data_IF_609766431894
#
_entry.id   IF_609766431894
#
_cell.length_a   1.000
_cell.length_b   1.000
_cell.length_c   1.000
_cell.angle_alpha   90.00
_cell.angle_beta   90.00
_cell.angle_gamma   90.00
#
_symmetry.space_group_name_H-M   'P 1'
#
loop_
_entity.id
_entity.type
_entity.pdbx_description
1 polymer ?
#
# COMPACT_ATOMS: atom_id res chain seq x y z
N UNK A 1 8.45 16.34 15.94
CA UNK A 1 7.98 15.35 14.99
C UNK A 1 6.67 14.70 16.03
N UNK A 2 5.09 14.58 15.37
CA UNK A 2 4.05 13.81 16.72
C UNK A 2 4.06 12.94 16.69
N UNK A 3 4.11 12.27 17.86
CA UNK A 3 4.40 10.75 18.61
C UNK A 3 3.36 10.01 17.34
N UNK A 4 4.46 8.78 17.11
CA UNK A 4 3.73 7.93 16.12
C UNK A 4 2.27 7.65 16.32
N UNK A 5 1.93 7.29 17.77
CA UNK A 5 0.54 6.45 18.34
C UNK A 5 -0.55 7.81 17.70
N UNK A 6 -0.14 8.96 18.33
CA UNK A 6 -0.68 9.86 17.47
C UNK A 6 -1.08 10.41 16.54
N UNK A 7 -0.04 10.06 15.64
CA UNK A 7 0.24 10.38 13.86
C UNK A 7 -0.63 8.88 13.13
N UNK A 8 -0.54 7.92 13.72
CA UNK A 8 -1.29 6.36 13.32
C UNK A 8 -2.96 6.87 13.46
N UNK A 9 -3.43 7.28 14.88
CA UNK A 9 -4.84 7.32 14.59
C UNK A 9 -5.28 8.61 14.43
N UNK A 10 -4.55 9.69 13.73
CA UNK A 10 -4.86 11.29 13.07
C UNK A 10 -5.22 10.57 11.71
N UNK A 11 -4.46 9.81 10.94
CA UNK A 11 -4.32 9.08 10.12
C UNK A 11 -5.49 8.12 9.84
N UNK A 12 -6.13 7.06 10.85
CA UNK A 12 -6.63 6.22 10.62
C UNK A 12 -8.65 7.48 11.15
N UNK A 13 -7.51 8.34 11.68
CA UNK A 13 -9.21 9.49 11.76
C UNK A 13 -9.61 10.42 10.55
N UNK A 14 -8.36 10.78 9.81
CA UNK A 14 -8.63 11.30 8.71
C UNK A 14 -9.24 11.03 7.38
N UNK A 15 -9.24 9.62 7.45
CA UNK A 15 -9.42 8.55 6.45
C UNK A 15 -10.54 8.01 6.62
N UNK A 16 -11.15 8.15 8.05
CA UNK A 16 -12.25 7.32 8.46
C UNK A 16 -13.54 8.31 7.99
N UNK A 17 -13.75 9.71 7.76
CA UNK A 17 -14.46 10.74 7.92
C UNK A 17 -14.66 10.94 6.37
N UNK A 18 -15.60 10.81 5.64
CA UNK A 18 -16.02 11.24 3.95
C UNK A 18 -15.46 11.70 3.16
N UNK A 19 -13.99 10.79 3.15
CA UNK A 19 -13.02 10.39 1.71
C UNK A 19 -13.64 9.56 1.16
N UNK A 20 -14.38 9.40 0.32
CA UNK A 20 -14.57 8.16 -1.00
C UNK A 20 -13.60 7.61 -1.38
N UNK A 21 -13.24 6.16 0.05
CA UNK A 21 -11.95 6.14 -0.14
C UNK A 21 -11.47 4.52 0.17
N UNK A 22 -12.54 3.68 -0.21
CA UNK A 22 -12.49 2.18 -0.12
C UNK A 22 -12.52 1.66 1.43
N UNK A 23 -12.47 1.91 1.95
CA UNK A 23 -12.42 1.57 3.91
C UNK A 23 -12.34 0.34 3.95
N UNK A 24 -11.63 -0.83 3.57
CA UNK A 24 -11.71 -2.00 3.41
C UNK A 24 -10.91 -2.74 4.15
N UNK A 25 -11.74 -3.65 5.24
CA UNK A 25 -10.62 -4.03 6.64
C UNK A 25 -9.48 -4.60 5.73
N UNK A 26 -8.13 -4.60 6.87
CA UNK A 26 -7.42 -5.69 6.65
C UNK A 26 -6.93 -6.71 5.97
N UNK A 27 -8.13 -7.74 6.90
CA UNK A 27 -8.42 -8.74 6.54
C UNK A 27 -8.71 -8.99 5.07
N UNK A 28 -8.84 -8.06 4.53
CA UNK A 28 -10.29 -8.11 2.89
C UNK A 28 -9.11 -7.44 2.13
N UNK A 29 -7.68 -6.89 2.58
CA UNK A 29 -6.69 -6.19 1.83
C UNK A 29 -5.88 -7.09 0.82
N UNK A 30 -5.46 -7.48 -0.61
CA UNK A 30 -4.83 -8.26 -0.84
C UNK A 30 -2.93 -8.18 -0.49
N UNK A 31 -2.46 -8.98 -0.07
CA UNK A 31 -0.83 -8.88 0.48
C UNK A 31 -0.34 -10.37 -1.21
N UNK A 32 0.92 -9.33 -2.04
CA UNK A 32 1.68 -10.37 -2.72
C UNK A 32 3.20 -10.72 -1.94
N UNK A 33 3.35 -11.49 -1.67
CA UNK A 33 4.85 -11.60 -1.59
C UNK A 33 5.76 -11.25 -2.24
N UNK A 34 7.04 -11.66 -1.94
CA UNK A 34 8.42 -11.03 -2.27
C UNK A 34 8.24 -12.06 -3.14
N UNK A 35 8.82 -13.55 -3.48
CA UNK A 35 8.64 -14.59 -4.30
C UNK A 35 7.49 -14.40 -5.02
N UNK A 36 6.60 -14.16 -5.18
CA UNK A 36 5.30 -14.20 -5.87
C UNK A 36 5.03 -12.74 -6.87
N UNK A 37 6.18 -11.41 -7.18
CA UNK A 37 6.15 -10.63 -7.05
C UNK A 37 6.52 -10.35 -8.71
N UNK A 38 7.47 -11.53 -9.34
CA UNK A 38 7.71 -11.06 -10.58
C UNK A 38 6.25 -11.86 -11.67
N UNK A 39 5.49 -12.89 -10.88
CA UNK A 39 4.64 -13.69 -11.23
C UNK A 39 3.43 -12.44 -11.39
N UNK A 40 3.30 -12.12 -10.18
CA UNK A 40 2.19 -11.21 -10.32
C UNK A 40 2.68 -9.64 -11.01
N UNK A 41 3.70 -9.35 -11.58
CA UNK A 41 3.64 -8.22 -12.85
C UNK A 41 3.41 -8.76 -14.10
N UNK A 42 3.77 -10.65 -14.37
CA UNK A 42 3.61 -10.94 -15.49
C UNK A 42 1.93 -10.70 -15.36
N UNK A 43 1.08 -11.07 -14.05
CA UNK A 43 -0.55 -11.50 -14.35
C UNK A 43 -0.89 -10.33 -14.56
N UNK A 44 -0.33 -9.02 -13.81
CA UNK A 44 -0.79 -7.84 -14.18
C UNK A 44 -0.75 -7.29 -15.50
N UNK A 45 0.42 -7.66 -16.39
CA UNK A 45 0.73 -7.37 -17.87
C UNK A 45 -0.52 -8.04 -18.86
N UNK A 46 -0.71 -9.33 -18.27
CA UNK A 46 -1.62 -10.41 -19.37
C UNK A 46 -3.19 -9.57 -19.07
N UNK A 47 -3.60 -8.82 -17.80
CA UNK A 47 -4.56 -8.03 -17.91
C UNK A 47 -4.89 -6.45 -18.12
N UNK A 48 -3.44 -6.22 -18.55
CA UNK A 48 -3.52 -4.90 -19.67
C UNK A 48 -3.13 -3.89 -18.99
N UNK A 49 -2.70 -4.42 -17.59
CA UNK A 49 -1.43 -2.97 -16.67
C UNK A 49 -0.62 -2.51 -17.31
N UNK A 50 -0.75 -1.08 -17.53
CA UNK A 50 0.79 -0.29 -17.92
C UNK A 50 1.37 -0.04 -16.81
N UNK A 51 2.62 -0.35 -16.48
CA UNK A 51 3.65 -0.33 -15.22
C UNK A 51 4.58 0.52 -15.62
N UNK A 52 4.75 1.41 -14.51
CA UNK A 52 5.80 2.55 -14.63
C UNK A 52 6.17 2.41 -12.78
N UNK A 53 7.79 2.55 -12.96
CA UNK A 53 8.70 2.04 -11.85
C UNK A 53 8.74 3.36 -11.31
N UNK A 54 8.28 3.89 -10.68
CA UNK A 54 9.20 5.38 -10.41
C UNK A 54 9.33 5.75 -8.29
N UNK A 55 9.95 6.30 -7.88
CA UNK A 55 9.86 7.25 -6.67
C UNK A 55 8.58 8.00 -6.72
N UNK A 56 7.61 7.79 -5.37
CA UNK A 56 6.52 8.92 -5.26
C UNK A 56 6.88 9.40 -4.00
N UNK A 57 6.26 10.74 -4.01
CA UNK A 57 6.17 11.30 -2.54
C UNK A 57 4.73 10.33 -1.57
N UNK A 58 5.29 9.83 -0.47
CA UNK A 58 4.43 9.88 0.13
C UNK A 58 3.12 10.01 0.98
N UNK A 59 3.19 11.14 0.82
CA UNK A 59 2.06 12.40 1.02
C UNK A 59 1.31 12.51 0.20
N UNK A 60 1.68 12.34 -1.24
CA UNK A 60 0.25 12.43 -2.27
C UNK A 60 -0.64 11.18 -2.16
N UNK A 61 -0.09 9.92 -1.62
CA UNK A 61 -0.73 8.80 -1.62
C UNK A 61 -1.94 8.59 -1.13
N UNK A 62 -2.65 7.94 -1.70
CA UNK A 62 -4.24 7.28 -0.52
C UNK A 62 -4.19 5.88 -0.35
N UNK A 63 -4.79 5.64 0.97
CA UNK A 63 -4.92 4.24 1.43
C UNK A 63 -6.16 3.89 0.98
N UNK A 64 -6.55 2.39 0.87
CA UNK A 64 -7.78 1.80 1.21
C UNK A 64 -8.19 1.05 2.01
N UNK A 65 -6.91 0.88 2.68
CA UNK A 65 -7.02 0.10 3.71
C UNK A 65 -7.67 0.82 5.00
N UNK A 66 -8.33 0.40 5.68
CA UNK A 66 -9.19 0.82 7.29
C UNK A 66 -8.31 0.96 8.02
N UNK A 67 -7.80 -0.11 8.42
CA UNK A 67 -7.24 -0.20 10.02
C UNK A 67 -5.75 -0.79 10.01
N UNK A 68 -4.44 -0.07 10.73
CA UNK A 68 -3.28 -0.65 10.73
C UNK A 68 -2.80 -1.82 11.67
N UNK A 69 -2.24 -2.35 11.52
CA UNK A 69 -1.41 -2.97 12.50
C UNK A 69 -0.35 -1.68 13.23
N UNK A 70 -0.14 -1.71 14.26
CA UNK A 70 1.02 -0.63 15.03
C UNK A 70 2.11 -1.64 14.70
N UNK A 71 2.19 -2.97 15.42
CA UNK A 71 3.52 -3.37 15.45
C UNK A 71 4.15 -3.67 13.72
N UNK A 72 3.21 -3.86 13.00
CA UNK A 72 3.55 -4.26 11.47
C UNK A 72 4.23 -2.58 10.67
N UNK A 73 3.76 -1.62 11.21
CA UNK A 73 3.92 -0.60 10.65
C UNK A 73 5.33 -0.18 11.41
N UNK A 74 5.67 -0.23 13.05
CA UNK A 74 6.84 -0.11 13.60
C UNK A 74 7.98 -0.70 13.10
N UNK A 75 7.77 -2.05 12.47
CA UNK A 75 8.99 -2.18 12.34
C UNK A 75 9.12 -2.18 10.86
N UNK A 76 8.38 -1.82 9.86
CA UNK A 76 9.14 -0.78 8.78
C UNK A 76 9.11 0.82 9.05
N UNK A 77 9.41 1.33 10.22
CA UNK A 77 9.96 2.28 10.44
C UNK A 77 11.26 2.02 11.14
N UNK A 78 11.51 0.89 11.38
CA UNK A 78 12.93 0.69 12.25
C UNK A 78 13.48 -0.04 10.72
N UNK A 79 13.12 -0.81 9.71
CA UNK A 79 13.36 -1.12 8.45
C UNK A 79 14.09 0.16 7.58
N UNK A 80 13.13 0.66 7.53
CA UNK A 80 13.60 2.51 7.30
C UNK A 80 14.84 2.95 7.39
N UNK A 81 14.57 3.21 8.73
CA UNK A 81 16.00 3.40 9.32
C UNK A 81 17.49 2.74 9.08
N UNK A 82 17.25 1.47 9.24
CA UNK A 82 18.54 1.17 8.95
C UNK A 82 19.29 0.46 7.62
N UNK A 83 18.14 -0.03 6.34
CA UNK A 83 18.60 -0.21 4.99
C UNK A 83 17.39 -0.04 4.07
N UNK A 84 16.37 1.16 4.49
CA UNK A 84 15.31 1.23 3.41
C UNK A 84 14.19 0.50 3.51
N UNK A 85 13.44 0.43 2.32
CA UNK A 85 12.62 -0.20 2.36
C UNK A 85 12.92 -0.76 0.45
N UNK A 86 12.68 -1.55 0.26
CA UNK A 86 13.42 -2.35 -1.24
C UNK A 86 11.67 -2.50 -2.19
N UNK A 87 11.34 -3.20 -1.16
CA UNK A 87 10.00 -3.41 -1.73
C UNK A 87 9.10 -2.57 -2.20
N UNK A 88 8.24 -2.03 -3.39
CA UNK A 88 7.70 -1.36 -3.84
C UNK A 88 6.26 -1.29 -2.91
N UNK A 89 5.69 -0.36 -2.99
CA UNK A 89 4.33 -0.05 -3.04
C UNK A 89 3.19 -0.33 -4.19
N UNK A 90 2.58 -0.76 -4.18
CA UNK A 90 1.51 -0.75 -5.99
C UNK A 90 0.54 -0.08 -5.62
N UNK A 91 0.37 0.90 -6.33
CA UNK A 91 -0.47 2.10 -6.37
C UNK A 91 -1.62 1.93 -7.85
N UNK A 92 -2.55 2.51 -7.64
CA UNK A 92 -3.67 2.65 -9.29
C UNK A 92 -3.14 3.84 -9.62
N UNK A 93 -4.10 4.28 -11.09
CA UNK A 93 -3.94 5.40 -11.91
C UNK A 93 -4.39 6.50 -10.69
N UNK A 94 -5.30 6.53 -9.96
CA UNK A 94 -5.68 7.62 -8.94
C UNK A 94 -4.73 7.92 -7.68
N UNK A 95 -3.62 6.97 -7.06
CA UNK A 95 -2.83 7.73 -6.35
C UNK A 95 -2.96 6.73 -5.04
N UNK A 96 -4.03 5.45 -5.43
CA UNK A 96 -4.80 4.21 -4.35
C UNK A 96 -3.80 3.25 -4.17
N UNK A 97 -3.49 2.94 -2.75
CA UNK A 97 -2.41 1.88 -2.55
C UNK A 97 -3.08 0.78 -2.81
N UNK A 98 -2.76 -0.30 -3.57
CA UNK A 98 -3.37 -1.46 -3.27
C UNK A 98 -2.16 -2.58 -2.00
N UNK A 99 -1.64 -2.38 -2.31
CA UNK A 99 -0.36 -2.95 -1.20
C UNK A 99 0.79 -2.16 -0.43
N UNK A 100 1.26 -2.76 0.15
CA UNK A 100 2.06 -1.87 0.87
C UNK A 100 1.85 -0.74 2.32
N UNK A 101 0.69 -0.87 2.23
CA UNK A 101 0.66 0.18 3.42
C UNK A 101 1.00 0.23 4.82
N UNK A 102 1.61 -0.63 5.38
CA UNK A 102 2.54 -0.20 6.01
C UNK A 102 4.10 0.37 6.06
N UNK A 103 4.07 0.11 4.52
CA UNK A 103 5.01 0.59 4.43
C UNK A 103 5.58 2.27 4.06
N UNK A 104 4.07 1.75 3.19
CA UNK A 104 3.49 4.04 3.06
C UNK A 104 3.84 4.58 4.28
N UNK A 105 2.82 4.18 4.93
CA UNK A 105 2.59 5.00 6.39
C UNK A 105 3.75 5.09 7.10
N UNK A 106 4.54 3.84 7.37
CA UNK A 106 6.14 4.63 7.44
C UNK A 106 6.94 5.48 7.07
N UNK A 107 6.96 5.68 5.54
CA UNK A 107 7.28 6.94 4.87
C UNK A 107 6.88 7.71 4.71
N UNK A 108 5.46 7.46 4.95
CA UNK A 108 4.75 9.31 5.46
C UNK A 108 4.98 9.87 7.19
N UNK A 109 4.89 8.88 7.52
CA UNK A 109 5.40 9.43 9.10
C UNK A 109 7.09 9.77 8.91
N UNK A 110 7.73 9.30 7.71
CA UNK A 110 8.98 9.72 8.24
C UNK A 110 9.56 11.05 6.86
N UNK A 111 8.20 11.70 6.42
CA UNK A 111 7.81 12.36 4.77
C UNK A 111 9.06 12.27 4.15
N UNK A 112 8.74 11.10 3.77
CA UNK A 112 10.18 10.18 2.74
C UNK A 112 9.14 9.75 1.66
N UNK A 113 9.75 9.31 0.34
CA UNK A 113 9.47 8.93 -0.77
C UNK A 113 9.29 6.96 0.01
N UNK A 114 8.53 6.24 -1.38
CA UNK A 114 8.34 4.91 -1.75
C UNK A 114 8.61 4.77 -2.97
N UNK A 115 9.41 3.64 -3.08
CA UNK A 115 9.45 2.82 -4.36
C UNK A 115 8.32 2.59 -4.79
N UNK A 116 7.15 3.02 -5.97
CA UNK A 116 6.11 2.72 -6.53
C UNK A 116 6.21 1.59 -7.54
N UNK A 117 5.64 0.73 -7.88
CA UNK A 117 4.78 0.56 -8.59
C UNK A 117 3.24 0.89 -9.25
N UNK A 118 3.59 2.04 -10.20
CA UNK A 118 2.45 2.77 -10.56
C UNK A 118 1.70 2.19 -11.71
N UNK A 119 0.63 1.69 -11.95
CA UNK A 119 -0.31 1.48 -13.37
C UNK A 119 -0.98 2.62 -13.71
N UNK A 120 -0.66 2.90 -14.33
CA UNK A 120 -0.87 3.98 -15.32
C UNK A 120 -2.18 3.60 -15.68
N UNK A 121 -2.76 3.15 -16.28
CA UNK A 121 -4.35 3.39 -16.86
C UNK A 121 -5.20 2.12 -15.83
N UNK A 122 -5.40 1.68 -15.00
CA UNK A 122 -6.34 1.09 -13.95
C UNK A 122 -6.66 2.28 -12.42
N UNK A 123 -7.76 2.46 -12.51
CA UNK A 123 -8.39 2.92 -11.59
C UNK A 123 -8.45 2.16 -10.13
N UNK A 124 -8.83 2.48 -8.66
CA UNK A 124 -8.20 1.86 -7.58
C UNK A 124 -9.33 0.57 -7.48
N UNK A 125 -10.72 0.66 -8.11
CA UNK A 125 -11.45 -0.27 -8.22
C UNK A 125 -11.33 -1.19 -9.01
N UNK A 126 -10.83 -1.35 -10.37
CA UNK A 126 -10.00 -2.45 -11.02
C UNK A 126 -9.16 -2.72 -10.75
N UNK A 127 -7.77 -1.78 -10.18
CA UNK A 127 -6.69 -2.91 -10.10
C UNK A 127 -6.90 -4.00 -8.54
N UNK A 128 -7.60 -3.29 -8.10
CA UNK A 128 -7.89 -4.06 -6.43
C UNK A 128 -8.80 -5.21 -6.57
N UNK A 129 -9.75 -5.19 -7.84
CA UNK A 129 -10.17 -6.31 -8.13
C UNK A 129 -9.19 -7.59 -8.97
N UNK A 130 -8.64 -6.97 -9.74
CA UNK A 130 -7.67 -7.86 -10.54
C UNK A 130 -6.78 -8.31 -9.81
N UNK A 131 -6.07 -7.15 -8.75
CA UNK A 131 -5.07 -8.04 -7.33
C UNK A 131 -5.87 -9.07 -6.55
N UNK A 132 -7.36 -8.98 -6.54
CA UNK A 132 -7.72 -10.04 -5.40
C UNK A 132 -7.88 -11.01 -6.45
N UNK A 133 -8.21 -11.45 -7.17
CA UNK A 133 -8.12 -12.48 -8.57
C UNK A 133 -6.89 -12.84 -8.59
N UNK A 134 -5.83 -12.46 -7.96
CA UNK A 134 -4.32 -13.25 -8.70
C UNK A 134 -4.21 -14.67 -8.11
N UNK A 135 -3.92 -15.24 -8.18
CA UNK A 135 -4.02 -16.78 -7.53
C UNK A 135 -3.18 -17.14 -6.38
N UNK A 136 -2.09 -16.14 -6.00
CA UNK A 136 -0.98 -16.22 -5.30
C UNK A 136 -1.01 -15.29 -4.13
N UNK A 137 -2.85 -14.92 -4.00
CA UNK A 137 -2.53 -13.74 -3.01
C UNK A 137 -3.19 -13.53 -1.62
N UNK A 138 -2.43 -13.36 -0.55
CA UNK A 138 -2.41 -13.58 0.56
C UNK A 138 -3.56 -12.21 0.94
N UNK A 139 -4.15 -13.31 2.45
CA UNK A 139 -5.26 -11.92 3.43
C UNK A 139 -4.86 -12.54 4.72
N UNK A 140 -4.35 -11.09 5.22
CA UNK A 140 -3.92 -11.45 6.47
C UNK A 140 -4.79 -10.80 7.83
N UNK A 141 -5.45 -11.56 8.41
CA UNK A 141 -6.38 -11.09 9.61
C UNK A 141 -5.69 -10.10 10.75
N UNK A 142 -6.45 -9.29 11.34
CA UNK A 142 -5.33 -8.33 12.18
C UNK A 142 -5.10 -9.27 13.72
N UNK A 143 -4.09 -9.78 13.76
CA UNK A 143 -3.46 -9.66 14.99
C UNK A 143 -2.66 -8.68 15.61
#
# INVERSE_FOLDING_TARGET
>A
MIPFKKFLNADEKRFSLDTPGLNILRKDMPQVSDANMPEYFVYLKSKGAKIVNKKMSAKTLKHTQKNFNTAGVKRMLQGFKKVGLKKPVIVSQDNFIIDGHHRWLAAKHLDKDVNAVHITNMKVRELLKITKAFPKVEFRTGK
#
